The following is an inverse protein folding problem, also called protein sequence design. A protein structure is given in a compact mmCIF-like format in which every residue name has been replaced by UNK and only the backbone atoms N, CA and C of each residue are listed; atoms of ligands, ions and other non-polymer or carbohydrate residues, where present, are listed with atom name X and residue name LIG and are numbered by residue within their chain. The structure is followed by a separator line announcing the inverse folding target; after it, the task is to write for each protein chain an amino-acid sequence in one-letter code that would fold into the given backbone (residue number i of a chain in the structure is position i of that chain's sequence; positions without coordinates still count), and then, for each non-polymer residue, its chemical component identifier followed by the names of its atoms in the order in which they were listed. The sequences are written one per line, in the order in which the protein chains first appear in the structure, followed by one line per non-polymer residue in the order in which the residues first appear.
data_IF_128540941033
#
_entry.id   IF_128540941033
#
_cell.length_a   1.000
_cell.length_b   1.000
_cell.length_c   1.000
_cell.angle_alpha   90.00
_cell.angle_beta   90.00
_cell.angle_gamma   90.00
#
_symmetry.space_group_name_H-M   'P 1'
#
loop_
_entity.id
_entity.type
_entity.pdbx_description
1 polymer ?
#
# COMPACT_ATOMS: atom_id res chain seq x y z
N UNK A 1 30.22 -38.96 -6.61
CA UNK A 1 29.15 -38.52 -7.16
C UNK A 1 28.71 -39.14 -7.93
N UNK A 2 28.81 -40.57 -8.22
CA UNK A 2 28.04 -41.32 -9.31
C UNK A 2 26.99 -42.48 -9.58
N UNK A 3 26.73 -42.20 -8.13
CA UNK A 3 25.60 -43.02 -8.11
C UNK A 3 24.44 -43.41 -7.41
N UNK A 4 23.85 -41.63 -7.57
CA UNK A 4 22.29 -41.63 -7.41
C UNK A 4 21.21 -40.85 -8.81
N UNK A 5 22.16 -41.59 -9.99
CA UNK A 5 21.80 -41.45 -11.36
C UNK A 5 21.15 -42.93 -11.81
N UNK A 6 21.71 -43.74 -11.35
CA UNK A 6 21.22 -45.22 -11.76
C UNK A 6 19.95 -45.53 -11.44
N UNK A 7 18.98 -44.91 -10.81
CA UNK A 7 17.37 -45.81 -10.04
C UNK A 7 16.37 -44.91 -10.99
N UNK A 8 17.00 -44.05 -12.26
CA UNK A 8 15.58 -43.56 -13.46
C UNK A 8 16.03 -44.75 -14.93
N UNK A 9 16.16 -45.52 -14.93
CA UNK A 9 17.31 -46.63 -16.03
C UNK A 9 15.46 -46.85 -17.01
N UNK A 10 14.54 -47.00 -15.68
CA UNK A 10 13.12 -48.03 -16.46
C UNK A 10 12.29 -47.57 -16.34
N UNK A 11 12.06 -46.10 -16.71
CA UNK A 11 10.61 -45.29 -16.25
C UNK A 11 10.25 -45.08 -18.17
N UNK A 12 9.28 -45.51 -18.60
CA UNK A 12 8.93 -45.35 -19.67
C UNK A 12 9.02 -43.68 -20.31
N UNK A 13 9.58 -43.45 -21.06
CA UNK A 13 9.85 -42.00 -21.35
C UNK A 13 8.20 -41.19 -21.69
N UNK A 14 7.16 -41.73 -22.09
CA UNK A 14 5.64 -41.26 -22.08
C UNK A 14 5.48 -40.33 -20.83
N UNK A 15 5.54 -41.88 -19.83
CA UNK A 15 5.46 -41.61 -18.30
C UNK A 15 6.00 -40.12 -17.72
N UNK A 16 7.54 -40.35 -18.11
CA UNK A 16 8.31 -38.96 -17.96
C UNK A 16 7.72 -37.65 -18.62
N UNK A 17 7.35 -37.77 -19.96
CA UNK A 17 6.94 -36.43 -20.25
C UNK A 17 5.56 -36.07 -19.65
N UNK A 18 4.31 -36.94 -19.37
CA UNK A 18 3.17 -36.96 -18.70
C UNK A 18 3.92 -36.19 -17.55
N UNK A 19 4.30 -36.62 -16.59
CA UNK A 19 4.83 -36.10 -15.24
C UNK A 19 5.34 -34.62 -15.35
N UNK A 20 6.09 -34.62 -16.21
CA UNK A 20 6.78 -32.76 -16.74
C UNK A 20 5.68 -32.09 -17.21
N UNK A 21 4.63 -32.39 -17.83
CA UNK A 21 3.22 -31.20 -18.27
C UNK A 21 2.64 -31.27 -17.37
N UNK A 22 2.17 -32.31 -16.72
CA UNK A 22 1.46 -32.11 -15.19
C UNK A 22 1.94 -31.15 -14.04
N UNK A 23 3.19 -31.42 -14.21
CA UNK A 23 3.80 -30.37 -13.01
C UNK A 23 4.25 -29.13 -14.09
N UNK A 24 4.17 -28.71 -15.18
CA UNK A 24 4.19 -26.98 -15.59
C UNK A 24 2.90 -27.12 -15.35
N UNK A 25 2.04 -27.05 -15.65
CA UNK A 25 0.36 -26.90 -15.59
C UNK A 25 0.28 -26.56 -14.46
N UNK A 26 0.60 -27.40 -13.40
CA UNK A 26 0.40 -27.26 -11.65
C UNK A 26 0.65 -25.48 -11.51
N UNK A 27 1.87 -25.54 -11.40
CA UNK A 27 3.26 -24.21 -11.98
C UNK A 27 2.39 -23.13 -12.42
N UNK A 28 2.58 -23.09 -13.47
CA UNK A 28 1.50 -21.93 -13.81
C UNK A 28 0.59 -21.60 -13.82
N UNK A 29 -0.42 -22.70 -13.16
CA UNK A 29 -1.51 -22.13 -12.30
C UNK A 29 -1.79 -21.52 -11.50
N UNK A 30 -0.72 -22.40 -9.90
CA UNK A 30 -0.28 -21.33 -8.90
C UNK A 30 0.03 -20.38 -9.18
N UNK A 31 0.66 -20.13 -10.39
CA UNK A 31 1.89 -19.09 -10.40
C UNK A 31 0.80 -17.36 -10.64
N UNK A 32 0.08 -18.35 -11.87
CA UNK A 32 -1.18 -17.43 -12.18
C UNK A 32 -2.16 -16.88 -10.90
N UNK A 33 -2.48 -17.32 -10.37
CA UNK A 33 -3.69 -17.69 -9.11
C UNK A 33 -2.68 -16.59 -8.23
N UNK A 34 -1.31 -16.52 -7.83
CA UNK A 34 -0.68 -15.84 -6.40
C UNK A 34 -0.69 -14.58 -7.72
N UNK A 35 -0.80 -14.07 -8.98
CA UNK A 35 -0.24 -12.96 -9.30
C UNK A 35 -1.75 -12.11 -9.72
N UNK A 36 -2.55 -12.98 -9.89
CA UNK A 36 -4.32 -12.33 -9.42
C UNK A 36 -4.01 -12.34 -8.45
N UNK A 37 -3.80 -13.00 -6.94
CA UNK A 37 -4.31 -12.65 -5.76
C UNK A 37 -3.15 -11.19 -5.21
N UNK A 38 -2.51 -11.27 -5.50
CA UNK A 38 -1.50 -9.83 -5.64
C UNK A 38 -2.34 -8.71 -6.19
N UNK A 39 -2.30 -8.52 -7.54
CA UNK A 39 -3.14 -7.72 -8.15
C UNK A 39 -4.48 -7.03 -7.36
N UNK A 40 -5.27 -7.84 -6.99
CA UNK A 40 -6.47 -7.48 -6.07
C UNK A 40 -6.09 -6.48 -5.04
N UNK A 41 -4.93 -7.55 -3.87
CA UNK A 41 -4.73 -7.25 -2.92
C UNK A 41 -3.60 -5.49 -2.58
N UNK A 42 -3.40 -5.47 -4.11
CA UNK A 42 -2.06 -4.85 -4.00
C UNK A 42 -3.48 -2.76 -4.59
N UNK A 43 -4.22 -2.93 -5.49
CA UNK A 43 -4.95 -2.46 -5.54
C UNK A 43 -5.50 -1.35 -4.48
N UNK A 44 -6.43 -2.16 -4.00
CA UNK A 44 -7.41 -1.67 -2.64
C UNK A 44 -6.60 -1.11 -1.74
N UNK A 45 -5.44 -1.45 -1.53
CA UNK A 45 -4.65 -0.82 -0.09
C UNK A 45 -4.05 0.46 -0.41
N UNK A 46 -3.23 0.14 -1.96
CA UNK A 46 -2.15 1.19 -2.03
C UNK A 46 -3.60 2.60 -2.48
N UNK A 47 -4.69 2.37 -2.89
CA UNK A 47 -5.84 3.39 -2.94
C UNK A 47 -6.03 3.88 -1.79
N UNK A 48 -6.41 3.37 -0.82
CA UNK A 48 -6.68 3.45 0.56
C UNK A 48 -5.51 4.07 1.33
N UNK A 49 -4.08 3.68 1.04
CA UNK A 49 -2.70 4.80 1.17
C UNK A 49 -3.10 6.29 0.86
N UNK A 50 -2.75 5.79 -0.54
CA UNK A 50 -2.49 7.20 -1.20
C UNK A 50 -3.83 8.25 -0.45
N UNK A 51 -4.96 7.54 -0.58
CA UNK A 51 -5.97 8.20 -0.13
C UNK A 51 -5.99 9.12 1.32
N UNK A 52 -5.46 8.25 2.22
CA UNK A 52 -5.41 8.70 3.51
C UNK A 52 -4.00 9.96 3.54
N UNK A 53 -2.95 9.47 2.54
CA UNK A 53 -1.66 10.73 2.70
C UNK A 53 -2.36 11.72 1.89
N UNK A 54 -3.36 11.56 0.55
CA UNK A 54 -3.84 13.28 0.22
C UNK A 54 -4.57 13.98 1.16
N UNK A 55 -5.71 13.12 2.11
CA UNK A 55 -6.48 13.85 3.23
C UNK A 55 -5.74 14.47 4.80
N UNK A 56 -4.27 13.86 4.53
CA UNK A 56 -3.39 14.26 5.44
C UNK A 56 -3.33 15.92 5.20
N UNK A 57 -2.34 15.91 3.37
CA UNK A 57 -2.41 17.43 3.10
C UNK A 57 -3.30 18.45 2.92
N UNK A 58 -4.59 17.62 2.38
CA UNK A 58 -5.96 18.52 2.46
C UNK A 58 -6.17 18.99 4.14
N UNK A 59 -6.01 18.20 4.89
CA UNK A 59 -6.48 18.92 6.28
C UNK A 59 -5.38 20.20 6.77
N UNK A 60 -3.90 19.34 6.74
CA UNK A 60 -2.83 21.09 6.86
C UNK A 60 -3.17 21.98 6.54
N UNK A 61 -3.52 21.86 4.71
CA UNK A 61 -4.13 22.65 4.23
C UNK A 61 -4.84 23.82 4.55
N UNK A 62 -6.41 22.81 4.94
CA UNK A 62 -7.41 23.49 5.39
C UNK A 62 -7.28 24.35 6.58
N UNK A 63 -6.48 23.85 7.28
CA UNK A 63 -5.61 24.92 8.88
C UNK A 63 -5.24 25.46 8.93
N UNK A 64 -4.67 26.17 7.81
CA UNK A 64 -3.53 27.47 7.94
C UNK A 64 -4.08 28.22 6.77
N UNK A 65 -5.60 27.79 6.35
CA UNK A 65 -6.64 28.67 5.84
C UNK A 65 -7.28 29.50 6.30
N UNK A 66 -8.00 28.57 7.28
CA UNK A 66 -8.91 28.44 8.40
C UNK A 66 -8.63 29.81 9.38
N UNK A 67 -6.92 29.58 9.83
CA UNK A 67 -6.51 30.43 10.99
C UNK A 67 -5.76 31.68 10.03
N UNK A 68 -5.63 31.42 8.38
CA UNK A 68 -5.39 32.86 7.97
C UNK A 68 -6.06 33.79 7.85
N UNK A 69 -7.95 32.84 7.13
CA UNK A 69 -9.14 33.60 7.20
C UNK A 69 -9.81 34.32 8.56
N UNK A 70 -9.53 33.56 9.37
CA UNK A 70 -9.70 33.93 10.52
C UNK A 70 -8.96 35.34 10.83
N UNK A 71 -7.52 35.28 10.85
CA UNK A 71 -7.03 36.31 11.26
C UNK A 71 -7.51 37.53 10.28
N UNK A 72 -7.17 37.34 9.02
CA UNK A 72 -7.82 38.45 8.29
C UNK A 72 -9.23 38.89 7.81
N UNK A 73 -9.63 38.24 8.34
CA UNK A 73 -11.25 38.65 8.79
C UNK A 73 -11.11 39.31 10.59
N UNK A 74 -10.28 39.47 11.61
CA UNK A 74 -10.09 40.08 12.48
C UNK A 74 -9.65 41.36 12.04
N UNK A 75 -8.50 41.51 11.41
CA UNK A 75 -8.04 42.86 10.82
C UNK A 75 -8.48 43.48 9.94
N UNK A 76 -9.61 42.86 9.35
CA UNK A 76 -10.07 44.02 7.82
C UNK A 76 -11.78 44.03 7.94
N UNK A 77 -12.63 43.03 8.63
CA UNK A 77 -13.96 43.12 9.09
C UNK A 77 -14.71 42.55 7.47
N UNK A 78 -13.68 41.94 6.66
CA UNK A 78 -14.52 41.85 5.22
C UNK A 78 -15.12 40.29 5.76
N UNK A 79 -16.49 40.49 4.65
CA UNK A 79 -17.41 39.67 5.09
C UNK A 79 -16.34 38.02 4.37
N UNK A 80 -16.20 38.27 3.24
CA UNK A 80 -15.66 37.43 2.37
C UNK A 80 -14.99 36.29 3.12
N UNK A 81 -13.82 36.69 4.38
CA UNK A 81 -13.35 35.96 4.54
C UNK A 81 -13.73 34.72 5.76
N UNK A 82 -14.80 35.86 6.37
CA UNK A 82 -16.02 34.58 7.21
C UNK A 82 -16.62 33.23 6.56
N UNK A 83 -17.17 33.58 5.23
CA UNK A 83 -17.58 32.98 4.41
C UNK A 83 -17.10 31.85 3.82
N UNK A 84 -15.59 31.97 3.62
CA UNK A 84 -14.11 31.31 3.46
C UNK A 84 -13.82 29.99 4.36
N UNK A 85 -13.89 31.27 5.62
CA UNK A 85 -13.76 30.15 6.91
C UNK A 85 -14.74 28.86 7.08
N UNK A 86 -15.86 29.38 7.15
CA UNK A 86 -17.18 28.42 7.54
C UNK A 86 -17.31 27.51 6.28
N UNK A 87 -17.14 28.01 4.99
CA UNK A 87 -16.55 26.39 3.70
C UNK A 87 -15.23 25.83 4.08
N UNK A 88 -14.62 26.30 4.53
CA UNK A 88 -13.18 25.47 4.83
C UNK A 88 -13.33 24.60 5.90
N UNK A 89 -14.19 25.16 6.84
CA UNK A 89 -14.87 24.27 8.07
C UNK A 89 -15.83 22.89 7.88
N UNK A 90 -16.77 22.95 6.65
CA UNK A 90 -16.94 22.00 5.86
C UNK A 90 -16.21 21.06 5.19
N UNK A 91 -15.39 21.01 4.89
CA UNK A 91 -14.10 20.47 3.91
C UNK A 91 -13.31 19.74 4.77
N UNK A 92 -12.87 20.54 6.24
CA UNK A 92 -12.54 19.92 7.07
C UNK A 92 -12.55 18.56 7.88
N UNK A 93 -14.08 18.77 7.88
CA UNK A 93 -14.80 17.67 8.59
C UNK A 93 -15.43 17.00 7.65
N UNK A 94 -15.46 17.02 6.47
CA UNK A 94 -15.75 16.24 5.46
C UNK A 94 -13.83 15.16 5.58
N UNK A 95 -13.22 15.62 5.40
CA UNK A 95 -11.58 15.20 5.35
C UNK A 95 -11.10 14.42 6.92
N UNK A 96 -11.88 15.08 7.89
CA UNK A 96 -11.55 13.90 9.33
C UNK A 96 -12.27 13.09 9.31
N UNK A 97 -14.01 12.81 8.90
CA UNK A 97 -14.74 11.98 8.70
C UNK A 97 -14.05 10.64 7.47
N UNK A 98 -13.65 11.29 7.07
CA UNK A 98 -13.05 10.48 5.95
C UNK A 98 -11.61 9.44 6.38
N UNK A 99 -10.92 10.01 7.10
CA UNK A 99 -9.80 9.38 7.76
C UNK A 99 -10.81 8.51 8.38
N UNK A 100 -11.58 9.23 9.66
CA UNK A 100 -11.92 7.90 10.73
C UNK A 100 -12.27 6.67 9.91
N UNK A 101 -13.19 6.85 9.17
CA UNK A 101 -13.77 6.03 8.12
C UNK A 101 -12.72 4.46 7.71
N UNK A 102 -11.41 5.44 6.74
CA UNK A 102 -10.70 4.45 6.31
C UNK A 102 -9.74 3.83 7.56
N UNK A 103 -9.62 3.89 8.67
CA UNK A 103 -8.56 3.71 9.80
C UNK A 103 -9.28 3.95 11.03
N UNK A 104 -10.34 3.46 11.90
CA UNK A 104 -10.71 3.69 13.10
C UNK A 104 -9.92 4.04 14.27
N UNK A 105 -8.83 3.35 14.39
CA UNK A 105 -7.74 3.00 14.96
C UNK A 105 -7.27 4.67 15.26
N UNK A 106 -7.35 5.30 14.06
CA UNK A 106 -6.19 6.65 14.43
C UNK A 106 -7.49 7.78 14.48
N UNK A 107 -8.47 7.35 14.87
CA UNK A 107 -9.69 8.48 15.71
C UNK A 107 -9.21 8.04 16.87
N UNK A 108 -9.23 6.81 17.68
CA UNK A 108 -8.72 6.83 19.13
C UNK A 108 -7.84 7.52 19.48
N UNK A 109 -6.21 7.31 18.30
CA UNK A 109 -5.42 8.07 18.63
C UNK A 109 -5.05 9.73 18.41
N UNK A 110 -5.85 10.12 17.85
CA UNK A 110 -5.80 11.79 17.39
C UNK A 110 -6.86 12.43 18.18
N UNK A 111 -8.38 11.52 18.37
CA UNK A 111 -9.60 12.32 18.72
C UNK A 111 -9.52 13.17 20.04
N UNK A 112 -9.05 12.24 21.06
CA UNK A 112 -9.40 13.44 22.35
C UNK A 112 -8.49 14.20 22.43
N UNK A 113 -7.45 14.42 21.92
CA UNK A 113 -7.27 15.57 22.14
C UNK A 113 -6.83 16.88 20.93
N UNK A 114 -6.89 16.01 19.61
CA UNK A 114 -7.05 17.40 18.27
C UNK A 114 -8.61 17.79 18.97
N UNK A 115 -9.88 16.96 19.44
CA UNK A 115 -11.29 17.40 19.13
C UNK A 115 -11.48 19.01 20.55
N UNK A 116 -10.54 18.74 21.65
CA UNK A 116 -10.96 19.44 23.00
C UNK A 116 -9.90 21.22 22.05
N UNK A 117 -8.61 20.73 21.41
CA UNK A 117 -7.82 21.94 21.53
C UNK A 117 -8.59 22.60 20.38
N UNK A 118 -9.20 21.61 18.80
CA UNK A 118 -9.78 22.45 17.83
C UNK A 118 -10.88 23.14 18.06
N UNK A 119 -11.97 22.50 18.97
CA UNK A 119 -13.00 23.24 19.69
C UNK A 119 -12.80 24.52 20.42
N UNK A 120 -11.71 24.79 21.02
CA UNK A 120 -11.05 25.98 21.44
C UNK A 120 -10.71 26.99 21.00
N UNK A 121 -10.41 26.53 19.58
CA UNK A 121 -9.57 27.41 18.43
C UNK A 121 -11.19 27.99 18.20
N UNK A 122 -11.89 26.98 17.43
CA UNK A 122 -12.82 27.57 16.58
C UNK A 122 -13.75 28.57 17.24
N UNK A 123 -13.67 27.91 18.36
CA UNK A 123 -14.64 29.21 19.20
C UNK A 123 -13.96 30.61 19.68
N UNK A 124 -12.68 30.09 19.78
CA UNK A 124 -11.62 32.16 19.76
C UNK A 124 -11.87 32.57 18.68
N UNK A 125 -11.87 31.64 16.93
CA UNK A 125 -12.15 32.27 15.85
C UNK A 125 -13.55 32.62 15.51
N UNK A 126 -14.33 32.23 16.46
CA UNK A 126 -15.85 33.06 16.27
C UNK A 126 -16.11 34.07 16.66
N UNK A 127 -15.25 33.89 17.96
CA UNK A 127 -15.54 35.26 18.73
C UNK A 127 -14.81 36.13 18.51
N UNK A 128 -13.26 35.91 17.65
CA UNK A 128 -12.92 37.11 16.99
C UNK A 128 -13.72 37.92 15.83
N UNK A 129 -14.46 36.86 15.19
CA UNK A 129 -15.90 37.21 13.66
C UNK A 129 -16.49 38.25 14.57
N UNK A 130 -17.30 37.74 15.99
CA UNK A 130 -18.30 38.55 16.30
C UNK A 130 -17.60 40.10 17.30
N UNK A 131 -16.17 39.97 17.34
CA UNK A 131 -15.89 41.25 17.77
C UNK A 131 -15.32 42.14 16.46
N UNK A 132 -14.53 41.69 15.66
CA UNK A 132 -14.64 42.08 14.20
C UNK A 132 -15.95 42.98 13.49
N UNK A 133 -17.10 41.96 13.42
CA UNK A 133 -18.21 42.20 13.02
C UNK A 133 -18.69 43.77 13.78
N UNK A 134 -18.54 43.89 14.82
CA UNK A 134 -18.33 45.19 15.93
C UNK A 134 -17.57 46.45 15.56
N UNK A 135 -16.68 46.30 14.82
CA UNK A 135 -15.83 47.16 14.41
C UNK A 135 -14.47 47.23 15.64
N UNK A 136 -14.46 46.15 16.08
CA UNK A 136 -13.58 46.34 17.42
C UNK A 136 -12.40 45.16 17.04
N UNK A 137 -11.37 45.61 15.69
CA UNK A 137 -10.83 44.62 15.05
C UNK A 137 -9.77 44.50 15.74
N UNK A 138 -9.09 45.45 16.84
CA UNK A 138 -8.04 45.24 17.27
C UNK A 138 -8.17 44.81 18.40
N UNK A 139 -9.23 44.59 19.48
CA UNK A 139 -9.57 42.92 20.49
C UNK A 139 -9.54 42.09 19.85
N UNK A 140 -10.32 41.74 18.24
CA UNK A 140 -10.69 40.42 18.04
C UNK A 140 -8.69 40.13 17.23
N UNK A 141 -8.14 40.64 16.68
CA UNK A 141 -6.66 40.41 16.65
C UNK A 141 -5.77 39.89 17.81
N UNK A 142 -6.43 40.51 19.22
CA UNK A 142 -5.44 40.35 20.28
C UNK A 142 -6.06 39.24 20.56
N UNK A 143 -7.49 38.75 20.47
CA UNK A 143 -7.87 37.39 21.19
C UNK A 143 -7.16 36.51 20.05
N UNK A 144 -6.79 36.60 18.96
CA UNK A 144 -6.36 35.43 18.10
C UNK A 144 -4.65 35.51 18.27
N UNK A 145 -4.14 36.49 18.78
CA UNK A 145 -2.51 36.45 19.60
C UNK A 145 -2.70 36.14 20.80
N UNK A 146 -3.69 36.10 21.69
CA UNK A 146 -3.90 35.51 23.09
C UNK A 146 -3.00 34.38 23.62
N UNK A 147 -2.42 33.83 24.91
CA UNK A 147 -1.83 33.22 25.03
C UNK A 147 -2.64 31.63 25.11
N UNK A 148 -3.75 31.76 25.24
CA UNK A 148 -4.84 30.73 25.25
C UNK A 148 -5.21 30.32 23.80
N UNK A 149 -5.21 31.35 23.14
CA UNK A 149 -5.40 30.93 21.19
C UNK A 149 -3.78 30.18 20.91
N UNK A 150 -2.66 30.35 21.31
CA UNK A 150 -1.40 30.10 20.97
C UNK A 150 -0.97 28.67 21.80
N UNK A 151 -1.51 28.14 23.16
CA UNK A 151 -1.52 27.17 23.66
C UNK A 151 -2.80 26.20 23.26
N UNK A 152 -3.99 26.42 22.71
CA UNK A 152 -4.73 25.79 21.96
C UNK A 152 -4.35 24.96 20.64
N UNK A 153 -3.41 26.44 19.76
CA UNK A 153 -2.78 26.22 18.60
C UNK A 153 -1.93 24.90 18.34
N UNK A 154 -0.87 25.11 19.85
CA UNK A 154 0.01 24.14 19.89
C UNK A 154 -0.60 22.97 19.99
N UNK A 155 -1.80 22.16 21.21
CA UNK A 155 -1.70 21.50 21.40
C UNK A 155 -2.40 20.36 20.71
N UNK A 156 -3.09 21.46 19.26
CA UNK A 156 -3.29 20.83 18.22
C UNK A 156 -2.75 20.15 17.04
N UNK A 157 -1.76 21.60 16.93
CA UNK A 157 -0.60 21.03 16.05
C UNK A 157 0.06 20.14 16.86
N UNK A 158 0.50 19.73 17.81
CA UNK A 158 0.76 18.48 18.41
C UNK A 158 0.40 17.47 18.08
N UNK A 159 -0.97 17.21 18.35
CA UNK A 159 -1.87 16.11 18.15
C UNK A 159 -2.06 15.81 16.88
N UNK A 160 -2.04 16.84 15.55
CA UNK A 160 -2.21 16.46 14.57
C UNK A 160 -0.65 15.91 13.72
N UNK A 161 0.26 16.53 14.63
CA UNK A 161 1.42 15.66 14.19
C UNK A 161 1.60 14.07 14.78
N UNK A 162 1.13 13.59 15.86
CA UNK A 162 1.14 12.56 16.44
C UNK A 162 0.19 11.46 15.45
N UNK A 163 -1.29 12.26 14.84
CA UNK A 163 -2.01 11.44 14.12
C UNK A 163 -0.93 11.15 12.41
N UNK A 164 -0.47 12.70 12.00
CA UNK A 164 0.57 12.26 10.87
C UNK A 164 1.82 11.44 11.07
N UNK A 165 1.80 11.39 11.95
CA UNK A 165 3.32 10.18 12.68
C UNK A 165 2.44 8.54 12.35
N UNK A 166 1.43 8.34 13.00
CA UNK A 166 0.52 7.17 13.39
C UNK A 166 0.08 6.89 11.46
N UNK A 167 0.08 7.36 10.83
CA UNK A 167 -0.36 7.41 9.36
C UNK A 167 0.53 6.83 8.97
N UNK A 168 1.93 7.57 8.58
CA UNK A 168 3.38 7.09 8.30
C UNK A 168 3.52 5.64 8.53
N UNK A 169 3.48 5.41 10.09
CA UNK A 169 3.85 4.16 10.25
C UNK A 169 3.02 3.09 10.21
N UNK A 170 1.54 3.38 10.11
CA UNK A 170 0.60 2.29 9.38
C UNK A 170 1.11 1.99 8.10
N UNK A 171 1.64 3.07 7.05
CA UNK A 171 1.67 3.18 5.80
C UNK A 171 3.08 2.05 5.55
N UNK A 172 4.16 2.23 6.57
CA UNK A 172 5.50 2.03 6.41
C UNK A 172 5.21 0.18 6.53
N UNK A 173 4.48 -0.01 7.82
CA UNK A 173 4.04 -1.25 8.21
C UNK A 173 3.54 -2.12 7.35
N UNK A 174 2.45 -1.73 6.63
CA UNK A 174 1.79 -2.46 5.76
C UNK A 174 2.72 -2.47 4.47
N UNK A 175 3.69 -1.65 3.90
CA UNK A 175 4.34 -1.91 3.04
C UNK A 175 5.80 -3.03 3.46
N UNK A 176 6.17 -3.48 4.43
CA UNK A 176 7.11 -4.15 4.95
C UNK A 176 6.44 -5.33 4.82
N UNK A 177 5.21 -6.20 5.62
CA UNK A 177 4.43 -6.75 5.02
C UNK A 177 4.22 -7.40 3.50
N UNK A 178 4.26 -6.53 2.71
CA UNK A 178 3.94 -6.77 1.05
C UNK A 178 5.49 -6.98 0.68
N UNK A 179 6.57 -6.36 1.17
CA UNK A 179 7.87 -6.53 0.50
C UNK A 179 8.11 -8.32 0.90
N UNK A 180 7.77 -8.65 2.41
CA UNK A 180 8.38 -10.22 2.60
C UNK A 180 7.07 -10.86 1.45
N UNK A 181 6.25 -10.91 1.79
CA UNK A 181 5.28 -11.73 0.46
C UNK A 181 5.57 -11.67 -0.84
N UNK A 182 5.98 -10.74 -1.30
CA UNK A 182 6.53 -10.60 -2.48
C UNK A 182 8.00 -10.90 -3.19
N UNK A 183 8.70 -10.91 -2.26
CA UNK A 183 9.95 -12.07 -1.49
C UNK A 183 9.86 -13.52 -1.93
N UNK A 184 8.66 -14.44 -1.15
CA UNK A 184 7.95 -15.23 -1.10
C UNK A 184 8.16 -15.57 -2.15
N UNK A 185 7.06 -14.91 -2.61
CA UNK A 185 6.58 -15.63 -4.28
C UNK A 185 7.80 -14.88 -5.37
N UNK A 186 8.79 -14.54 -5.45
CA UNK A 186 9.82 -14.30 -6.40
C UNK A 186 10.81 -15.51 -6.46
N UNK A 187 11.16 -16.08 -4.86
CA UNK A 187 11.70 -17.31 -4.45
C UNK A 187 10.95 -18.69 -5.21
N UNK A 188 9.76 -18.54 -5.06
CA UNK A 188 8.81 -19.69 -5.22
C UNK A 188 8.54 -19.66 -7.03
N UNK A 189 8.48 -18.57 -7.80
CA UNK A 189 8.77 -18.81 -9.08
C UNK A 189 10.33 -18.24 -9.11
N UNK A 190 11.43 -19.00 -8.78
CA UNK A 190 12.86 -19.16 -9.05
C UNK A 190 12.76 -20.57 -8.54
N UNK A 191 12.52 -21.16 -7.88
CA UNK A 191 12.38 -22.57 -7.83
C UNK A 191 11.52 -23.26 -8.46
N UNK A 192 10.28 -22.75 -9.05
CA UNK A 192 9.61 -23.51 -10.24
C UNK A 192 10.59 -23.47 -11.24
N UNK A 193 11.24 -22.33 -11.72
CA UNK A 193 12.06 -22.31 -13.16
C UNK A 193 12.79 -22.83 -13.37
N UNK A 194 13.80 -23.09 -12.01
CA UNK A 194 14.92 -24.35 -11.66
C UNK A 194 13.76 -26.26 -12.06
N UNK A 195 13.24 -26.20 -10.94
CA UNK A 195 12.18 -27.40 -11.33
C UNK A 195 12.11 -27.44 -12.40
N UNK A 196 11.33 -26.60 -13.42
CA UNK A 196 11.03 -26.88 -14.66
C UNK A 196 12.09 -27.20 -15.65
N UNK A 197 13.21 -26.23 -15.48
CA UNK A 197 14.67 -26.64 -16.57
C UNK A 197 14.97 -28.20 -16.25
N UNK A 198 15.43 -28.94 -14.77
CA UNK A 198 15.99 -30.03 -14.64
C UNK A 198 15.14 -30.66 -15.30
N UNK A 199 13.39 -30.58 -14.77
CA UNK A 199 12.57 -31.91 -15.74
C UNK A 199 12.48 -31.69 -17.29
N UNK A 200 13.05 -30.74 -17.82
CA UNK A 200 12.92 -30.58 -19.64
C UNK A 200 14.29 -31.15 -19.69
N UNK A 201 15.72 -30.67 -18.80
CA UNK A 201 16.73 -31.65 -19.40
C UNK A 201 17.21 -33.07 -19.25
N UNK A 202 15.95 -33.22 -18.38
CA UNK A 202 15.88 -35.04 -17.76
C UNK A 202 15.35 -35.42 -19.15
N UNK A 203 14.74 -34.99 -19.29
CA UNK A 203 13.42 -35.27 -20.63
C UNK A 203 14.35 -35.59 -21.92
N UNK A 204 15.56 -34.63 -22.12
CA UNK A 204 15.81 -34.21 -23.25
C UNK A 204 17.12 -35.56 -23.31
N UNK A 205 17.44 -35.75 -22.23
CA UNK A 205 19.17 -36.58 -21.99
C UNK A 205 18.02 -38.14 -22.00
N UNK A 206 16.97 -38.43 -21.85
CA UNK A 206 16.29 -39.59 -21.89
C UNK A 206 15.64 -39.66 -23.34
N UNK A 207 15.55 -38.93 -23.89
CA UNK A 207 14.86 -39.33 -25.46
C UNK A 207 16.17 -39.46 -26.09
N UNK A 208 17.26 -38.52 -25.78
CA UNK A 208 18.77 -38.62 -26.81
C UNK A 208 19.12 -39.94 -26.57
N UNK A 209 19.29 -40.49 -25.39
CA UNK A 209 19.81 -42.04 -25.22
C UNK A 209 18.64 -43.16 -25.54
N UNK A 210 17.69 -42.87 -26.05
CA UNK A 210 16.57 -43.97 -26.72
C UNK A 210 17.09 -43.76 -27.93
N UNK A 211 17.45 -42.65 -28.67
CA UNK A 211 17.20 -42.41 -30.07
C UNK A 211 18.35 -43.23 -30.36
N UNK A 212 20.00 -43.26 -29.76
CA UNK A 212 21.50 -43.74 -29.86
C UNK A 212 21.43 -45.46 -29.26
N UNK A 213 20.55 -45.71 -28.76
CA UNK A 213 20.02 -46.89 -28.85
C UNK A 213 19.31 -47.67 -29.45
N UNK A 214 18.38 -47.17 -30.42
CA UNK A 214 17.39 -47.29 -31.33
C UNK A 214 18.56 -47.67 -32.31
N UNK A 215 19.21 -46.33 -32.82
CA UNK A 215 19.94 -45.86 -34.14
C UNK A 215 21.25 -47.38 -33.62
N UNK A 216 21.54 -48.12 -32.70
CA UNK A 216 22.62 -49.11 -32.91
C UNK A 216 21.74 -50.30 -32.83
N UNK A 217 20.84 -50.70 -32.17
CA UNK A 217 19.30 -52.05 -32.55
C UNK A 217 19.55 -52.14 -34.21
N UNK A 218 19.38 -50.66 -34.63
CA UNK A 218 18.65 -50.49 -36.39
C UNK A 218 20.11 -51.39 -36.86
N UNK A 219 21.23 -50.59 -36.35
CA UNK A 219 22.64 -51.16 -37.26
C UNK A 219 22.61 -52.72 -37.25
N UNK A 220 22.69 -53.29 -35.78
CA UNK A 220 23.13 -54.95 -35.99
C UNK A 220 22.37 -55.27 -36.38
N UNK A 221 20.59 -55.27 -37.00
CA UNK A 221 19.84 -55.96 -37.12
C UNK A 221 19.87 -55.55 -38.78
N UNK A 222 20.82 -54.83 -39.42
CA UNK A 222 21.21 -54.70 -41.13
C UNK A 222 22.39 -55.48 -40.94
N UNK A 223 23.20 -55.13 -39.98
CA UNK A 223 24.50 -56.11 -40.08
C UNK A 223 23.89 -57.47 -40.25
N UNK A 224 23.14 -58.37 -39.42
CA UNK A 224 22.95 -59.71 -39.38
C UNK A 224 21.59 -59.94 -40.54
N UNK A 225 21.32 -59.01 -41.38
CA UNK A 225 20.11 -59.13 -42.33
C UNK A 225 20.77 -59.78 -43.73
N UNK A 226 22.59 -58.47 -43.85
CA UNK A 226 23.20 -58.43 -44.41
C UNK A 226 24.17 -59.78 -44.85
N UNK A 227 24.69 -60.63 -43.78
CA UNK A 227 25.17 -61.85 -43.35
C UNK A 227 24.03 -63.17 -43.78
#
# INVERSE_FOLDING_TARGET
MRYLFSRFSSSNPNRLLIGSIGLTLVLVITMGWSVLQIHNEYTELIQGQLRLQELIGTITYLDEALTTSARTFAATGTPVWEEQYFAQVDLFDAAYNEIVMLNPALADMGAAHIDEAYVILADLEVQSFELASQGQNTTALDLLLSPEYQAAKQTYTEGQNALLGAVADSITANVAMYRQRAVWVGIGVTISVIVLSVSWISVLLVMSKHEARRQQAEQVLQEARND
#
